data_IF_593779498319
#
_entry.id   IF_593779498319
#
_cell.length_a   1.000
_cell.length_b   1.000
_cell.length_c   1.000
_cell.angle_alpha   90.00
_cell.angle_beta   90.00
_cell.angle_gamma   90.00
#
_symmetry.space_group_name_H-M   'P 1'
#
loop_
_entity.id
_entity.type
_entity.pdbx_description
1 polymer ?
#
# COMPACT_ATOMS: atom_id res chain seq x y z
N UNK A 1 25.30 -20.38 -23.90
CA UNK A 1 24.39 -19.44 -24.80
C UNK A 1 23.00 -20.34 -24.54
N UNK A 2 22.24 -20.04 -23.46
CA UNK A 2 20.94 -20.48 -23.15
C UNK A 2 20.35 -19.47 -23.42
N UNK A 3 18.85 -19.41 -24.44
CA UNK A 3 17.96 -17.99 -24.61
C UNK A 3 17.08 -18.49 -23.76
N UNK A 4 16.93 -17.60 -22.15
CA UNK A 4 16.09 -17.11 -21.73
C UNK A 4 14.71 -16.41 -22.63
N UNK A 5 13.33 -17.33 -22.84
CA UNK A 5 12.43 -16.78 -23.04
C UNK A 5 12.01 -15.62 -22.16
N UNK A 6 11.84 -14.85 -22.09
CA UNK A 6 11.15 -13.46 -21.05
C UNK A 6 9.70 -13.84 -21.87
N UNK A 7 8.68 -14.67 -20.45
CA UNK A 7 7.47 -14.86 -20.65
C UNK A 7 6.92 -13.33 -20.33
N UNK A 8 6.61 -12.65 -21.91
CA UNK A 8 5.57 -11.04 -22.16
C UNK A 8 4.53 -11.97 -20.65
N UNK A 9 4.23 -10.93 -19.33
CA UNK A 9 3.09 -11.31 -18.82
C UNK A 9 2.13 -10.97 -19.96
N UNK A 10 0.22 -11.43 -20.10
CA UNK A 10 0.14 -11.16 -20.89
C UNK A 10 -0.55 -10.14 -20.11
N UNK A 11 -0.99 -8.34 -21.08
CA UNK A 11 -1.55 -7.80 -20.98
C UNK A 11 -2.97 -8.22 -20.13
N UNK A 12 -3.74 -7.97 -18.96
CA UNK A 12 -5.09 -8.23 -18.84
C UNK A 12 -5.17 -6.83 -18.85
N UNK A 13 -6.11 -7.01 -19.92
CA UNK A 13 -7.05 -5.43 -20.64
C UNK A 13 -8.06 -6.08 -19.70
N UNK A 14 -8.04 -4.98 -18.60
CA UNK A 14 -9.42 -4.92 -17.14
C UNK A 14 -10.37 -4.22 -18.11
N UNK A 15 -11.16 -4.17 -18.60
CA UNK A 15 -11.96 -3.30 -19.68
C UNK A 15 -12.95 -3.05 -17.95
N UNK A 16 -12.40 -1.69 -17.36
CA UNK A 16 -13.26 -1.31 -16.32
C UNK A 16 -14.89 -1.89 -16.98
N UNK A 17 -15.57 -2.25 -15.79
CA UNK A 17 -17.02 -2.25 -16.45
C UNK A 17 -17.70 -1.34 -16.62
N UNK A 18 -17.85 -1.08 -18.30
CA UNK A 18 -18.25 0.09 -18.80
C UNK A 18 -19.90 -0.24 -18.57
N UNK A 19 -20.60 0.42 -17.56
CA UNK A 19 -21.95 0.31 -17.74
C UNK A 19 -22.58 0.28 -16.35
N UNK A 20 -21.26 0.66 -15.09
CA UNK A 20 -21.98 1.44 -14.16
C UNK A 20 -21.76 2.86 -14.24
N UNK A 21 -22.19 4.14 -13.60
CA UNK A 21 -22.00 5.40 -13.83
C UNK A 21 -20.92 5.40 -13.04
N UNK A 22 -19.60 5.46 -13.41
CA UNK A 22 -18.87 6.22 -12.67
C UNK A 22 -18.55 7.42 -11.84
N UNK A 23 -19.31 7.06 -11.05
CA UNK A 23 -19.76 8.18 -9.39
C UNK A 23 -18.53 8.52 -9.32
N UNK A 24 -17.70 9.85 -9.38
CA UNK A 24 -16.42 10.53 -9.23
C UNK A 24 -17.15 11.63 -8.53
N UNK A 25 -16.82 11.87 -6.96
CA UNK A 25 -17.09 12.65 -6.07
C UNK A 25 -15.86 13.74 -5.50
N UNK A 26 -16.29 14.85 -5.27
CA UNK A 26 -15.19 15.90 -4.58
C UNK A 26 -15.38 15.75 -3.16
N UNK A 27 -16.70 15.13 -2.95
CA UNK A 27 -17.55 14.90 -1.33
C UNK A 27 -17.07 13.59 -0.93
N UNK A 28 -17.62 13.03 -0.37
CA UNK A 28 -17.22 11.57 0.01
C UNK A 28 -18.70 11.49 0.37
N UNK A 29 -19.47 10.33 -0.70
CA UNK A 29 -20.95 9.85 -0.12
C UNK A 29 -20.67 8.18 -0.56
N UNK A 30 -20.95 7.62 0.25
CA UNK A 30 -21.55 5.65 0.21
C UNK A 30 -21.60 5.24 -1.12
N UNK A 31 -21.90 6.14 -1.97
CA UNK A 31 -22.21 5.52 -2.99
C UNK A 31 -21.39 6.17 -4.52
N UNK A 32 -20.13 6.68 -4.26
CA UNK A 32 -19.01 7.47 -5.17
C UNK A 32 -18.56 6.37 -5.13
N UNK A 33 -17.73 5.86 -6.56
CA UNK A 33 -16.87 4.59 -7.12
C UNK A 33 -15.79 5.48 -6.30
N UNK A 34 -15.27 6.22 -6.68
CA UNK A 34 -14.26 7.27 -6.19
C UNK A 34 -14.78 8.69 -5.80
N UNK A 35 -13.84 9.28 -4.60
CA UNK A 35 -13.94 10.00 -3.86
C UNK A 35 -12.52 10.95 -4.26
N UNK A 36 -12.66 11.90 -4.54
CA UNK A 36 -11.26 12.75 -4.75
C UNK A 36 -11.39 14.23 -4.27
N UNK A 37 -10.77 13.73 -2.77
CA UNK A 37 -10.79 15.03 -1.87
C UNK A 37 -9.88 15.98 -2.17
N UNK A 38 -9.77 17.48 -3.19
CA UNK A 38 -9.35 18.40 -2.98
C UNK A 38 -9.20 19.46 -1.85
N UNK A 39 -7.80 18.81 -0.60
CA UNK A 39 -8.15 19.41 0.46
C UNK A 39 -7.33 18.89 1.49
N UNK A 40 -7.86 19.61 2.72
CA UNK A 40 -6.87 18.61 3.76
C UNK A 40 -7.40 17.14 3.97
N UNK A 41 -6.68 16.17 4.29
CA UNK A 41 -6.91 14.61 4.48
C UNK A 41 -8.22 14.84 5.84
N UNK A 42 -8.04 15.69 7.17
CA UNK A 42 -8.98 15.38 7.96
C UNK A 42 -10.39 15.87 7.52
N UNK A 43 -10.12 16.86 6.52
CA UNK A 43 -11.33 16.83 6.21
C UNK A 43 -12.25 16.29 5.25
N UNK A 44 -11.92 15.08 4.59
CA UNK A 44 -11.83 14.14 3.89
C UNK A 44 -12.51 12.71 4.84
N UNK A 45 -11.32 12.75 5.77
CA UNK A 45 -11.83 11.99 6.78
C UNK A 45 -13.02 12.22 7.70
N UNK A 46 -13.03 13.01 8.17
CA UNK A 46 -14.47 13.61 8.67
C UNK A 46 -15.67 13.22 8.09
N UNK A 47 -15.38 13.27 7.03
CA UNK A 47 -16.79 12.79 6.59
C UNK A 47 -17.05 11.22 6.23
N UNK A 48 -16.00 10.34 6.80
CA UNK A 48 -16.12 8.96 6.11
C UNK A 48 -16.68 8.19 7.78
N UNK A 49 -18.08 7.99 7.56
CA UNK A 49 -18.55 7.38 9.02
C UNK A 49 -17.17 6.06 9.63
N UNK A 50 -17.42 5.75 10.77
CA UNK A 50 -16.68 4.83 12.05
C UNK A 50 -16.84 3.26 11.54
N UNK A 51 -15.70 3.24 11.23
CA UNK A 51 -15.68 1.30 10.71
C UNK A 51 -16.25 1.23 9.08
N UNK A 52 -15.91 2.17 8.30
CA UNK A 52 -16.80 2.24 7.02
C UNK A 52 -15.29 1.79 5.83
N UNK A 53 -14.27 1.83 6.24
CA UNK A 53 -13.31 1.74 5.26
C UNK A 53 -12.41 0.20 5.89
N UNK A 54 -12.70 -0.63 4.74
CA UNK A 54 -11.85 -1.96 4.65
C UNK A 54 -10.40 -1.66 4.97
N UNK A 55 -9.90 -1.27 3.99
CA UNK A 55 -8.17 -1.08 3.80
C UNK A 55 -7.71 0.51 4.33
N UNK A 56 -7.08 0.75 4.95
CA UNK A 56 -6.37 2.55 4.56
C UNK A 56 -5.26 1.89 4.16
N UNK A 57 -4.56 2.41 3.10
CA UNK A 57 -3.43 2.35 2.61
C UNK A 57 -2.49 4.04 1.84
N UNK A 58 -1.40 4.34 2.57
CA UNK A 58 -0.82 5.51 2.40
C UNK A 58 0.43 5.34 2.09
N UNK A 59 1.03 6.49 1.42
CA UNK A 59 2.39 6.77 1.61
C UNK A 59 2.64 8.23 2.35
N UNK A 60 2.60 8.47 3.50
CA UNK A 60 2.31 10.15 3.65
C UNK A 60 3.60 10.61 3.20
N UNK A 61 3.83 12.09 3.54
CA UNK A 61 5.08 12.73 3.64
C UNK A 61 5.71 12.65 4.59
N UNK A 62 7.75 12.66 4.26
CA UNK A 62 8.64 12.25 4.94
C UNK A 62 9.07 13.13 5.96
N UNK A 63 8.54 14.27 5.94
CA UNK A 63 8.88 15.30 6.33
C UNK A 63 10.55 15.63 5.89
N UNK A 64 11.20 15.63 4.69
CA UNK A 64 12.11 16.07 4.47
C UNK A 64 12.29 16.95 3.41
N UNK A 65 11.35 17.97 3.08
CA UNK A 65 11.61 19.21 2.54
C UNK A 65 11.45 18.93 1.14
N UNK A 66 10.80 17.98 0.28
CA UNK A 66 10.24 18.27 -1.02
C UNK A 66 9.35 19.13 -1.30
N UNK A 67 8.65 19.14 -2.56
CA UNK A 67 8.01 20.60 -2.79
C UNK A 67 6.72 20.87 -2.64
N UNK A 68 6.43 19.18 -2.36
CA UNK A 68 4.85 19.38 -1.79
C UNK A 68 4.95 19.32 -0.24
N UNK A 69 6.37 19.51 0.64
CA UNK A 69 6.03 19.30 1.78
C UNK A 69 6.34 20.59 2.56
N UNK A 70 6.53 21.06 3.80
CA UNK A 70 7.40 21.97 4.50
C UNK A 70 7.64 21.21 5.51
N UNK A 71 8.97 21.64 5.93
CA UNK A 71 9.75 20.56 6.63
C UNK A 71 9.83 21.47 7.91
N UNK A 72 9.13 20.48 8.40
CA UNK A 72 8.87 20.37 10.34
C UNK A 72 9.89 20.13 11.38
N UNK A 73 9.80 20.32 12.56
CA UNK A 73 10.79 19.71 13.31
C UNK A 73 9.96 17.93 13.92
N UNK A 74 10.81 17.15 14.24
CA UNK A 74 10.26 15.79 13.92
C UNK A 74 8.61 15.54 15.44
N UNK A 75 9.37 15.88 16.09
CA UNK A 75 7.69 15.75 17.14
C UNK A 75 6.48 16.51 16.62
N UNK A 76 6.51 17.56 15.94
CA UNK A 76 5.66 18.31 15.24
C UNK A 76 5.19 17.15 14.30
N UNK A 77 5.79 17.34 13.28
CA UNK A 77 5.54 15.91 12.26
C UNK A 77 4.93 14.64 12.80
N UNK A 78 5.21 14.27 13.87
CA UNK A 78 4.76 12.67 14.90
C UNK A 78 3.64 13.40 15.36
N UNK A 79 3.44 14.49 15.99
CA UNK A 79 1.80 14.93 16.09
C UNK A 79 0.63 14.75 15.03
N UNK A 80 1.34 15.32 13.80
CA UNK A 80 0.38 15.56 12.63
C UNK A 80 -0.02 14.11 12.37
N UNK A 81 0.93 13.47 12.12
CA UNK A 81 0.79 11.59 11.91
C UNK A 81 -0.33 11.01 13.06
N UNK A 82 0.01 11.20 14.30
CA UNK A 82 -0.78 10.79 15.32
C UNK A 82 -2.16 10.88 14.99
N UNK A 83 -2.18 12.37 14.85
CA UNK A 83 -3.92 13.18 14.35
C UNK A 83 -4.34 12.06 13.39
N UNK A 84 -3.48 12.11 12.46
CA UNK A 84 -3.83 11.39 10.78
C UNK A 84 -4.23 9.73 11.04
N UNK A 85 -3.45 9.43 11.60
CA UNK A 85 -3.83 7.80 12.27
C UNK A 85 -4.91 7.66 13.18
N UNK A 86 -5.22 8.54 14.31
CA UNK A 86 -5.92 8.29 15.29
C UNK A 86 -7.30 8.31 14.23
N UNK A 87 -7.74 9.37 13.28
CA UNK A 87 -8.95 8.99 12.60
C UNK A 87 -8.67 8.13 11.20
N UNK A 88 -7.95 7.51 10.80
CA UNK A 88 -7.83 6.10 9.72
C UNK A 88 -8.01 5.22 11.03
N UNK A 89 -7.80 5.20 12.21
CA UNK A 89 -8.25 3.78 12.96
C UNK A 89 -9.75 4.51 13.15
N UNK A 90 -10.27 5.29 13.70
CA UNK A 90 -11.56 5.53 13.74
C UNK A 90 -12.26 4.96 12.50
N UNK A 91 -12.25 5.40 11.45
CA UNK A 91 -12.86 4.70 10.21
C UNK A 91 -12.52 3.49 9.39
N UNK A 92 -11.59 2.63 10.13
CA UNK A 92 -11.23 1.65 9.67
C UNK A 92 -12.56 -0.02 10.53
N UNK A 93 -12.63 -0.49 9.88
CA UNK A 93 -13.81 -1.69 9.96
C UNK A 93 -13.10 -2.65 10.76
N UNK A 94 -13.98 -3.16 11.74
CA UNK A 94 -13.69 -4.03 12.31
C UNK A 94 -12.23 -5.55 12.22
N UNK A 95 -13.06 -6.06 10.70
CA UNK A 95 -11.89 -6.66 10.25
C UNK A 95 -10.90 -6.26 9.54
N UNK A 96 -10.52 -4.73 9.21
CA UNK A 96 -9.98 -3.93 8.16
C UNK A 96 -7.85 -3.97 8.67
N UNK A 97 -7.37 -3.67 7.93
CA UNK A 97 -6.35 -3.49 7.57
C UNK A 97 -5.98 -1.91 7.43
N UNK A 98 -4.56 -1.39 8.31
CA UNK A 98 -4.46 0.20 7.56
C UNK A 98 -2.60 -0.58 7.43
N UNK A 99 -2.10 -0.23 5.76
CA UNK A 99 -0.88 -0.43 5.29
C UNK A 99 -0.28 0.85 5.14
N UNK A 100 0.93 1.33 6.03
CA UNK A 100 1.67 2.80 6.33
C UNK A 100 2.85 2.13 5.28
N UNK A 101 3.25 2.94 4.36
CA UNK A 101 3.89 2.84 3.79
C UNK A 101 4.85 3.94 4.12
N UNK A 102 6.39 3.92 4.24
CA UNK A 102 7.04 4.83 4.75
C UNK A 102 9.00 4.94 4.69
N UNK A 103 9.78 5.62 3.87
CA UNK A 103 10.67 5.66 3.96
C UNK A 103 11.70 6.15 5.54
N UNK A 104 12.78 6.99 4.91
CA UNK A 104 13.98 6.95 6.15
C UNK A 104 13.30 8.82 6.34
N UNK A 105 13.66 9.51 7.12
CA UNK A 105 13.61 11.07 7.54
C UNK A 105 15.08 11.26 7.34
N UNK A 106 15.66 12.51 6.84
CA UNK A 106 16.88 12.55 7.24
C UNK A 106 17.30 13.55 7.77
N UNK A 107 17.57 13.47 9.08
CA UNK A 107 17.58 15.19 10.12
C UNK A 107 18.83 16.10 9.38
N UNK A 108 18.69 16.97 9.82
CA UNK A 108 19.72 18.49 9.05
C UNK A 108 21.02 18.09 9.07
N UNK A 109 21.47 17.24 10.57
CA UNK A 109 23.15 17.05 10.76
C UNK A 109 23.29 15.75 10.04
N UNK A 110 22.08 14.94 9.11
CA UNK A 110 22.54 13.57 8.16
C UNK A 110 22.38 12.61 9.28
N UNK A 111 21.33 12.56 10.14
CA UNK A 111 21.19 11.05 11.03
C UNK A 111 20.13 10.91 9.74
N UNK A 112 20.04 9.07 10.08
CA UNK A 112 18.81 8.35 9.53
C UNK A 112 17.91 8.31 10.32
N UNK A 113 16.97 8.87 10.43
CA UNK A 113 15.67 8.08 10.99
C UNK A 113 14.84 7.52 10.62
N UNK A 114 14.50 6.22 11.08
CA UNK A 114 13.67 5.29 10.45
C UNK A 114 11.99 5.62 10.62
N UNK A 115 11.46 5.91 9.83
CA UNK A 115 9.85 6.44 10.15
C UNK A 115 9.06 5.38 10.48
N UNK A 116 9.23 4.07 10.20
CA UNK A 116 8.81 3.00 10.62
C UNK A 116 9.01 3.00 11.93
N UNK A 117 10.00 2.75 12.89
CA UNK A 117 10.35 2.36 14.04
C UNK A 117 9.65 3.53 14.74
N UNK A 118 9.70 5.05 14.55
CA UNK A 118 8.79 6.21 15.29
C UNK A 118 7.83 6.46 15.26
N UNK A 119 7.41 5.76 13.95
CA UNK A 119 5.33 5.66 13.87
C UNK A 119 4.87 4.18 14.40
N UNK A 120 5.33 2.93 14.95
CA UNK A 120 5.02 2.33 15.14
C UNK A 120 4.31 2.30 16.49
N UNK A 121 4.76 2.88 17.10
CA UNK A 121 4.29 3.16 18.46
C UNK A 121 3.02 3.82 18.48
N UNK A 122 2.88 4.73 17.71
CA UNK A 122 1.45 5.42 17.62
C UNK A 122 0.43 4.42 17.15
N UNK A 123 0.34 3.64 16.59
CA UNK A 123 -0.66 2.42 15.85
C UNK A 123 -0.49 1.28 17.48
N UNK A 124 0.34 1.52 18.08
CA UNK A 124 0.66 0.34 19.52
C UNK A 124 -0.65 1.28 20.48
N UNK A 125 -0.21 2.48 20.65
CA UNK A 125 -1.46 3.23 21.42
C UNK A 125 -3.13 3.00 21.21
N UNK A 126 -3.11 2.81 20.20
CA UNK A 126 -4.60 2.45 19.64
C UNK A 126 -5.01 1.18 19.54
N UNK A 127 -3.96 0.18 19.99
CA UNK A 127 -4.16 -1.45 20.28
C UNK A 127 -4.63 -1.99 18.98
N UNK A 128 -3.90 -1.42 17.99
CA UNK A 128 -3.47 -1.98 16.51
C UNK A 128 -2.42 -3.48 16.68
N UNK A 129 -2.49 -4.46 16.16
CA UNK A 129 -1.78 -5.70 15.88
C UNK A 129 -0.73 -5.24 14.47
N UNK A 130 0.62 -4.89 14.66
CA UNK A 130 1.27 -5.44 13.66
C UNK A 130 1.20 -6.75 12.95
N UNK A 131 0.74 -7.55 11.35
CA UNK A 131 0.72 -8.21 11.16
C UNK A 131 2.53 -8.65 10.41
N UNK A 132 2.87 -7.63 9.60
CA UNK A 132 3.92 -7.86 9.01
C UNK A 132 4.86 -6.36 8.44
N UNK A 133 6.07 -6.52 8.62
CA UNK A 133 6.72 -5.39 8.29
C UNK A 133 7.15 -5.22 6.55
N UNK A 134 6.42 -5.45 5.81
CA UNK A 134 6.67 -5.72 4.24
C UNK A 134 7.91 -4.22 4.05
N UNK A 135 8.86 -5.39 3.37
CA UNK A 135 9.88 -4.46 2.63
C UNK A 135 9.72 -4.70 1.36
N UNK A 136 9.68 -3.31 1.09
CA UNK A 136 9.69 -2.96 -0.49
C UNK A 136 10.43 -2.41 -1.23
N UNK A 137 11.32 -3.61 -1.93
CA UNK A 137 12.76 -3.39 -2.27
C UNK A 137 12.63 -3.07 -4.08
N UNK A 138 12.94 -2.02 -4.49
CA UNK A 138 13.13 -1.15 -5.66
C UNK A 138 13.81 -1.23 -6.16
N UNK A 139 15.32 -1.84 -5.83
CA UNK A 139 16.55 -1.64 -7.16
C UNK A 139 17.22 -0.62 -7.28
N UNK A 140 16.24 0.67 -7.03
CA UNK A 140 17.08 1.97 -8.05
C UNK A 140 16.76 2.80 -6.89
N UNK A 141 17.83 3.99 -6.82
CA UNK A 141 17.50 5.24 -5.85
C UNK A 141 18.74 6.40 -6.22
N UNK A 142 19.19 6.73 -5.15
CA UNK A 142 20.22 7.97 -5.08
C UNK A 142 21.47 6.72 -4.31
N UNK A 143 22.75 7.30 -5.05
CA UNK A 143 23.76 6.63 -4.79
C UNK A 143 24.51 7.50 -3.38
N UNK A 144 24.46 6.56 -2.41
CA UNK A 144 25.73 7.49 -1.26
C UNK A 144 27.03 7.01 -1.40
N UNK A 145 27.85 7.81 -1.01
CA UNK A 145 29.41 7.51 -1.07
C UNK A 145 29.85 7.49 -0.03
N UNK A 146 29.07 7.78 1.47
CA UNK A 146 29.12 7.77 2.91
C UNK A 146 28.70 7.04 3.53
N UNK A 147 27.58 6.01 3.22
CA UNK A 147 26.54 4.92 3.88
C UNK A 147 26.39 3.70 2.27
N UNK A 148 25.73 2.80 3.11
CA UNK A 148 25.11 1.72 1.83
C UNK A 148 24.12 2.49 1.77
N UNK A 149 23.84 2.85 0.22
CA UNK A 149 22.70 2.98 -0.89
C UNK A 149 21.34 2.80 -0.53
N UNK A 150 20.30 3.22 -0.02
CA UNK A 150 18.92 3.17 0.62
C UNK A 150 18.35 2.26 -0.78
N UNK A 151 17.87 0.95 -1.28
CA UNK A 151 17.22 0.35 -1.52
C UNK A 151 15.28 -0.24 -1.87
N UNK A 152 15.11 0.08 -0.43
CA UNK A 152 14.07 -0.26 0.48
C UNK A 152 13.10 1.06 1.02
N UNK A 153 11.84 0.61 0.93
CA UNK A 153 11.17 1.28 1.46
C UNK A 153 9.90 0.03 2.66
N UNK A 154 9.52 0.48 4.17
CA UNK A 154 8.51 0.08 4.30
C UNK A 154 6.98 -0.13 4.54
N UNK A 155 6.40 -1.37 4.79
CA UNK A 155 5.11 -1.26 4.68
C UNK A 155 4.87 -1.89 5.97
N UNK A 156 4.17 -0.51 6.89
CA UNK A 156 3.65 -1.49 8.40
C UNK A 156 1.96 -1.95 7.72
N UNK A 157 1.55 -2.79 8.05
CA UNK A 157 0.77 -3.60 7.79
C UNK A 157 0.18 -4.06 9.59
N UNK A 158 -0.99 -2.92 9.82
CA UNK A 158 -1.94 -3.33 11.40
C UNK A 158 -3.13 -3.78 10.91
N UNK A 159 -3.93 -4.44 12.07
CA UNK A 159 -5.39 -4.74 11.55
C UNK A 159 -6.17 -4.34 13.51
N UNK A 160 -6.82 -4.13 13.46
CA UNK A 160 -7.81 -4.29 15.01
C UNK A 160 -8.07 -5.50 15.64
N UNK A 161 -8.12 -6.17 15.18
CA UNK A 161 -8.41 -8.19 15.91
C UNK A 161 -7.51 -9.24 14.98
N UNK A 162 -7.75 -10.18 15.70
CA UNK A 162 -7.23 -11.55 14.92
C UNK A 162 -8.33 -11.91 13.56
N UNK A 163 -9.43 -11.82 13.58
CA UNK A 163 -10.17 -11.66 12.58
C UNK A 163 -10.50 -10.75 11.72
N UNK A 164 -9.29 -10.72 10.66
CA UNK A 164 -9.19 -9.56 9.51
C UNK A 164 -9.31 -10.70 8.22
N UNK A 165 -9.80 -9.66 7.29
CA UNK A 165 -9.79 -10.16 5.50
C UNK A 165 -7.90 -10.48 5.27
N UNK A 166 -8.12 -11.31 4.67
CA UNK A 166 -6.85 -11.84 3.81
C UNK A 166 -7.10 -12.82 3.00
N UNK A 167 -7.35 -12.22 1.50
CA UNK A 167 -7.55 -13.20 0.51
C UNK A 167 -5.86 -13.81 -0.09
N UNK A 168 -5.67 -14.93 0.02
CA UNK A 168 -4.29 -15.17 -0.33
C UNK A 168 -4.35 -15.73 -1.99
N UNK A 169 -4.92 -16.40 -2.66
CA UNK A 169 -5.57 -17.00 -3.65
C UNK A 169 -4.97 -15.86 -5.10
N UNK A 170 -5.58 -14.38 -4.95
CA UNK A 170 -5.50 -13.02 -6.00
C UNK A 170 -3.66 -12.99 -6.00
N UNK A 171 -3.26 -13.27 -4.94
CA UNK A 171 -1.57 -12.81 -4.62
C UNK A 171 -0.84 -13.54 -4.94
N UNK A 172 -1.28 -14.58 -5.18
CA UNK A 172 -0.02 -15.99 -5.00
C UNK A 172 1.32 -15.60 -5.88
N UNK A 173 2.20 -16.25 -5.73
CA UNK A 173 3.28 -16.06 -6.37
C UNK A 173 3.91 -17.38 -6.91
N UNK A 174 4.62 -17.78 -8.57
CA UNK A 174 4.64 -19.02 -8.79
C UNK A 174 5.85 -20.05 -7.63
N UNK A 175 5.29 -20.74 -7.44
CA UNK A 175 6.69 -21.66 -6.49
C UNK A 175 7.76 -21.68 -7.00
N UNK A 176 8.89 -21.98 -6.26
CA UNK A 176 10.52 -22.52 -7.12
C UNK A 176 10.48 -23.85 -7.80
N UNK A 177 9.82 -24.73 -6.97
CA UNK A 177 9.58 -25.65 -7.56
C UNK A 177 8.45 -26.20 -7.89
N UNK A 178 7.78 -25.64 -9.33
CA UNK A 178 6.24 -26.62 -9.35
C UNK A 178 6.03 -27.84 -9.98
N UNK A 179 5.06 -28.67 -9.21
CA UNK A 179 5.04 -29.91 -9.76
C UNK A 179 5.51 -30.86 -8.62
N UNK A 180 6.51 -30.51 -7.69
CA UNK A 180 7.88 -31.53 -6.34
C UNK A 180 6.37 -31.67 -5.49
N UNK A 181 6.50 -33.43 -5.15
CA UNK A 181 5.63 -34.26 -4.47
C UNK A 181 6.46 -34.56 -3.56
N UNK A 182 5.68 -35.12 -2.50
CA UNK A 182 6.17 -35.39 -1.13
C UNK A 182 6.62 -36.54 -1.24
N UNK A 183 7.59 -37.24 -0.73
CA UNK A 183 8.40 -38.26 -0.87
C UNK A 183 8.34 -39.36 0.27
N UNK A 184 7.72 -39.19 1.53
CA UNK A 184 7.63 -39.94 2.19
C UNK A 184 6.51 -39.24 3.02
N UNK A 185 5.64 -40.16 4.13
CA UNK A 185 4.99 -40.39 5.25
C UNK A 185 3.33 -40.18 4.22
N UNK A 186 2.20 -40.07 5.22
CA UNK A 186 0.96 -40.24 4.73
C UNK A 186 0.13 -39.45 3.53
N UNK A 187 1.51 -38.49 3.02
CA UNK A 187 1.05 -37.77 2.22
C UNK A 187 2.48 -38.04 0.64
N UNK A 188 2.77 -38.94 1.00
CA UNK A 188 3.68 -39.51 -0.52
C UNK A 188 2.69 -39.45 -1.48
N UNK A 189 3.84 -38.82 -2.16
CA UNK A 189 2.88 -39.03 -4.04
C UNK A 189 1.75 -37.09 -4.20
N UNK A 190 1.63 -36.92 -3.56
CA UNK A 190 0.90 -35.81 -3.49
C UNK A 190 1.76 -34.89 -3.39
N UNK A 191 1.20 -33.35 -3.84
CA UNK A 191 1.90 -32.19 -4.48
C UNK A 191 2.08 -31.39 -2.98
N UNK A 192 3.48 -31.43 -3.32
CA UNK A 192 4.07 -30.54 -2.02
C UNK A 192 4.22 -29.02 -1.52
N UNK A 193 3.24 -28.46 -2.54
CA UNK A 193 2.47 -27.05 -2.44
C UNK A 193 1.45 -27.01 -3.28
N UNK A 194 0.50 -25.65 -2.92
CA UNK A 194 -0.48 -25.46 -3.66
C UNK A 194 -0.36 -25.48 -5.14
N UNK A 195 -1.16 -26.26 -6.29
CA UNK A 195 -1.31 -25.86 -7.40
C UNK A 195 -1.18 -24.00 -7.95
N UNK A 196 -2.14 -23.39 -7.31
CA UNK A 196 -2.44 -22.40 -7.33
C UNK A 196 -0.58 -21.19 -7.24
N UNK A 197 0.00 -21.94 -6.57
CA UNK A 197 1.24 -21.18 -6.07
C UNK A 197 1.69 -20.54 -4.52
N UNK A 198 2.73 -20.30 -4.48
CA UNK A 198 2.95 -20.00 -3.10
C UNK A 198 2.43 -18.26 -2.07
N UNK A 199 2.21 -18.30 -0.98
CA UNK A 199 2.03 -17.54 -0.51
C UNK A 199 3.29 -16.01 -0.26
N UNK A 200 3.05 -14.90 -1.13
CA UNK A 200 4.84 -13.96 -1.42
C UNK A 200 5.16 -13.90 0.14
N UNK A 201 6.36 -13.81 -0.27
CA UNK A 201 7.29 -12.96 0.93
C UNK A 201 6.92 -11.82 1.14
N UNK A 202 7.43 -11.49 2.53
CA UNK A 202 7.63 -9.85 3.10
C UNK A 202 7.99 -9.00 2.45
N UNK A 203 9.25 -9.35 1.41
CA UNK A 203 10.06 -8.86 1.01
C UNK A 203 9.42 -8.57 -0.57
N UNK A 204 8.90 -7.70 -1.46
CA UNK A 204 8.79 -7.21 -2.31
C UNK A 204 9.30 -6.53 -3.61
N UNK A 205 9.97 -7.08 -4.70
CA UNK A 205 11.19 -6.69 -5.27
C UNK A 205 9.73 -5.91 -6.49
N UNK A 206 9.46 -4.45 -6.59
CA UNK A 206 8.77 -3.57 -7.31
C UNK A 206 9.48 -2.90 -7.77
N UNK A 207 9.46 -2.71 -9.02
CA UNK A 207 10.25 -1.38 -9.59
C UNK A 207 9.59 0.23 -9.21
N UNK A 208 10.69 1.02 -8.91
CA UNK A 208 9.51 2.24 -8.57
C UNK A 208 9.20 3.23 -9.74
N UNK A 209 8.52 3.94 -9.77
CA UNK A 209 8.12 4.77 -10.92
C UNK A 209 9.12 6.01 -11.22
N UNK A 210 9.81 5.53 -12.33
CA UNK A 210 10.59 7.08 -12.44
C UNK A 210 10.19 7.49 -13.95
N UNK A 211 11.04 8.28 -14.23
CA UNK A 211 10.87 9.60 -16.06
C UNK A 211 10.16 8.35 -16.83
N UNK A 212 10.91 7.10 -17.21
CA UNK A 212 10.18 6.49 -17.90
C UNK A 212 9.39 5.36 -17.72
N UNK A 213 8.30 5.16 -16.98
CA UNK A 213 7.77 4.32 -16.05
C UNK A 213 6.44 4.59 -16.92
N UNK A 214 5.73 3.94 -17.14
CA UNK A 214 4.58 3.73 -17.59
C UNK A 214 3.21 4.71 -17.11
N UNK A 215 3.63 4.71 -15.72
CA UNK A 215 2.50 4.99 -14.52
C UNK A 215 3.16 6.75 -14.52
N UNK A 216 4.38 7.31 -14.99
CA UNK A 216 4.69 8.38 -14.48
C UNK A 216 3.52 10.03 -14.66
N UNK A 217 3.78 10.71 -13.99
CA UNK A 217 2.74 11.76 -13.63
C UNK A 217 3.60 12.96 -13.29
N UNK A 218 3.30 14.21 -13.75
CA UNK A 218 4.18 14.85 -13.12
C UNK A 218 4.81 15.16 -11.73
N UNK A 219 3.78 14.19 -10.32
CA UNK A 219 3.88 14.42 -9.09
C UNK A 219 5.36 13.80 -9.04
N UNK A 220 5.96 14.30 -7.93
CA UNK A 220 7.33 13.78 -7.63
C UNK A 220 7.17 12.61 -6.96
N UNK A 221 6.31 12.12 -6.25
CA UNK A 221 6.65 11.37 -5.71
C UNK A 221 5.33 9.87 -5.80
N UNK A 222 5.91 9.39 -6.34
CA UNK A 222 4.58 7.83 -6.34
C UNK A 222 4.65 6.42 -6.32
N UNK A 223 4.14 5.44 -5.61
CA UNK A 223 3.85 4.45 -5.54
C UNK A 223 3.62 3.91 -6.50
N UNK A 224 4.42 2.70 -7.35
CA UNK A 224 3.84 1.75 -8.27
C UNK A 224 2.26 1.21 -7.80
N UNK A 225 1.37 1.27 -8.79
CA UNK A 225 0.19 0.51 -8.62
C UNK A 225 -0.03 -0.77 -8.11
N UNK A 226 1.08 -1.61 -8.49
CA UNK A 226 1.27 -2.76 -8.33
C UNK A 226 1.87 -3.31 -6.52
N UNK A 227 2.14 -2.18 -5.84
CA UNK A 227 2.29 -2.09 -4.80
C UNK A 227 1.13 -2.24 -4.15
N UNK A 228 -0.01 -1.01 -4.28
CA UNK A 228 -1.64 -1.33 -3.14
C UNK A 228 -1.93 -2.54 -4.34
N UNK A 229 -2.25 -3.05 -5.33
CA UNK A 229 -3.06 -3.97 -6.03
C UNK A 229 -2.81 -5.22 -5.07
N UNK A 230 -1.48 -5.35 -4.55
CA UNK A 230 -1.14 -6.68 -4.22
C UNK A 230 -1.85 -6.41 -2.69
N UNK A 231 -2.01 -4.88 -1.69
CA UNK A 231 -2.93 -4.72 -0.62
C UNK A 231 -4.50 -5.22 -0.80
N UNK A 232 -4.65 -4.10 -1.75
CA UNK A 232 -6.46 -4.08 -2.25
C UNK A 232 -6.70 -5.87 -2.28
N UNK A 233 -6.06 -6.38 -3.56
CA UNK A 233 -6.65 -7.95 -3.31
C UNK A 233 -6.32 -8.32 -2.42
N UNK A 234 -5.50 -8.62 -1.77
CA UNK A 234 -5.55 -9.84 -0.36
C UNK A 234 -5.93 -9.24 1.19
N UNK A 235 -6.58 -7.69 1.01
CA UNK A 235 -7.22 -7.19 2.37
C UNK A 235 -8.65 -6.30 2.02
N UNK A 236 -9.27 -6.83 0.77
CA UNK A 236 -10.35 -6.30 0.72
C UNK A 236 -11.71 -7.55 -0.32
N UNK A 237 -12.52 -7.24 -0.19
CA UNK A 237 -13.57 -8.24 -0.99
C UNK A 237 -14.16 -6.73 -1.77
N UNK A 238 -14.89 -7.21 -3.23
CA UNK A 238 -15.29 -6.25 -4.22
C UNK A 238 -16.27 -5.46 -3.51
N UNK A 239 -16.69 -3.99 -3.75
CA UNK A 239 -17.91 -3.19 -3.48
C UNK A 239 -17.08 -2.80 -2.16
N UNK A 240 -16.03 -2.86 -1.19
CA UNK A 240 -15.33 -2.41 0.27
C UNK A 240 -14.42 -1.68 -0.45
N UNK A 241 -14.36 -0.19 0.88
CA UNK A 241 -13.83 0.67 0.76
C UNK A 241 -12.21 0.74 0.95
N UNK A 242 -11.60 1.43 0.30
CA UNK A 242 -10.52 1.54 0.44
C UNK A 242 -9.90 3.30 0.41
N UNK A 243 -9.19 3.56 1.39
CA UNK A 243 -8.87 5.17 1.95
C UNK A 243 -7.31 5.08 1.63
N UNK A 244 -6.99 6.36 1.11
CA UNK A 244 -5.46 6.92 1.21
C UNK A 244 -5.57 8.17 1.71
N UNK A 245 -5.10 8.30 2.89
CA UNK A 245 -5.61 10.10 2.96
C UNK A 245 -4.54 10.91 2.30
N UNK A 246 -3.26 10.45 1.85
CA UNK A 246 -2.69 11.20 1.19
C UNK A 246 -2.47 10.80 -0.21
N UNK A 247 -3.37 10.98 -1.73
CA UNK A 247 -3.96 10.01 -2.64
C UNK A 247 -2.52 10.30 -3.31
N UNK A 248 -1.87 11.30 -3.56
CA UNK A 248 -1.05 12.32 -4.86
C UNK A 248 -2.08 11.70 -5.97
N UNK A 249 -1.51 10.98 -6.69
CA UNK A 249 -1.65 10.94 -8.11
C UNK A 249 -2.66 9.70 -8.13
N UNK A 250 -3.56 8.85 -7.49
CA UNK A 250 -4.40 8.46 -7.28
C UNK A 250 -3.65 6.77 -7.70
N UNK A 251 -2.76 6.54 -7.09
CA UNK A 251 -2.44 5.08 -7.39
C UNK A 251 -3.37 4.07 -6.90
N UNK A 252 -3.52 4.64 -5.44
CA UNK A 252 -4.61 4.22 -4.44
C UNK A 252 -5.70 3.32 -5.30
N UNK A 253 -6.39 4.78 -5.75
CA UNK A 253 -7.74 4.86 -6.02
C UNK A 253 -7.98 3.88 -7.74
N UNK A 254 -6.39 3.99 -8.61
CA UNK A 254 -6.99 3.08 -9.97
C UNK A 254 -6.68 1.67 -9.60
N UNK A 255 -5.62 1.14 -8.59
CA UNK A 255 -5.97 -0.53 -7.94
C UNK A 255 -7.04 -0.18 -7.66
N UNK A 256 -7.79 0.25 -6.65
CA UNK A 256 -9.03 0.18 -6.08
C UNK A 256 -10.37 -0.56 -6.95
N UNK A 257 -10.27 0.90 -7.89
CA UNK A 257 -11.12 0.40 -9.11
C UNK A 257 -11.28 -0.49 -10.06
N UNK A 258 -9.91 -0.92 -10.10
CA UNK A 258 -9.47 -1.65 -11.11
C UNK A 258 -10.12 -3.25 -10.46
N UNK A 259 -9.97 -3.40 -9.67
CA UNK A 259 -10.43 -4.42 -8.83
C UNK A 259 -11.52 -4.39 -8.21
N UNK A 260 -12.45 -3.14 -8.45
CA UNK A 260 -14.06 -3.33 -7.97
C UNK A 260 -14.20 -2.83 -6.64
N UNK A 261 -13.38 -1.84 -6.32
CA UNK A 261 -13.51 -2.02 -4.72
C UNK A 261 -13.81 -0.13 -5.12
N UNK A 262 -14.24 0.70 -4.10
CA UNK A 262 -14.41 2.22 -3.85
C UNK A 262 -13.28 2.76 -2.80
N UNK A 263 -12.68 3.47 -3.54
CA UNK A 263 -12.03 4.69 -3.03
C UNK A 263 -12.10 6.16 -2.67
N UNK A 264 -11.96 6.05 -1.63
CA UNK A 264 -11.44 7.82 -1.02
C UNK A 264 -10.29 8.40 -1.00
N UNK A 265 -9.80 9.10 -0.99
CA UNK A 265 -8.63 10.21 -1.11
C UNK A 265 -8.48 11.23 -1.20
N UNK A 266 -7.65 12.04 -0.06
CA UNK A 266 -7.29 13.35 -0.46
C UNK A 266 -6.05 13.92 -0.75
N UNK A 267 -5.85 15.02 -1.58
CA UNK A 267 -4.95 15.64 -2.24
C UNK A 267 -4.88 17.29 -1.63
N UNK A 268 -3.78 17.83 -1.41
CA UNK A 268 -4.29 19.14 -0.96
C UNK A 268 -3.19 20.26 -2.23
N UNK A 269 -2.65 19.53 -3.42
CA UNK A 269 -2.39 20.16 -4.65
C UNK A 269 -2.00 19.55 -5.96
#
# INVERSE_FOLDING_TARGET
MSNVRSGAAAAVNLALPLGADLRIGHTYADDNLVTLHLGDRMELLGQISDGAAQLVVTSPPYNIGKEYETRTELDEYLADQRATISECVRILADRGSICWQVGNHITKDGEVVPLDSVLYPIFKEHGLRLRNRIIWHFGHGLHCSRRFSGRYETVLWFTKTDDYVFNLDPIRVPQRYPGKRQYKGPRAGQYSGNPLGKNPSDVWEIPNVKANHVEKTEHPCQFPVELVERLVLSMTDPGELVVDPYVGVGSTACAAVRHGRRAAGAEVV
#
